data_IF_311660200128
#
_entry.id   IF_311660200128
#
_cell.length_a   1.000
_cell.length_b   1.000
_cell.length_c   1.000
_cell.angle_alpha   90.00
_cell.angle_beta   90.00
_cell.angle_gamma   90.00
#
_symmetry.space_group_name_H-M   'P 1'
#
loop_
_entity.id
_entity.type
_entity.pdbx_description
1 polymer ?
#
# COMPACT_ATOMS: atom_id res chain seq x y z
N UNK A 1 -68.21 3.77 -8.19
CA UNK A 1 -66.79 2.88 -8.04
C UNK A 1 -66.09 2.53 -9.42
N UNK A 2 -64.57 3.46 -9.21
CA UNK A 2 -63.51 2.94 -10.22
C UNK A 2 -62.67 3.94 -10.03
N UNK A 3 -61.48 2.83 -9.87
CA UNK A 3 -60.06 3.31 -9.46
C UNK A 3 -59.28 4.44 -10.17
N UNK A 4 -58.43 4.94 -10.08
CA UNK A 4 -58.12 5.83 -10.55
C UNK A 4 -56.82 5.47 -10.32
N UNK A 5 -55.89 4.88 -11.17
CA UNK A 5 -54.11 4.51 -11.50
C UNK A 5 -53.49 5.45 -11.94
N UNK A 6 -52.94 6.13 -10.66
CA UNK A 6 -51.54 7.14 -10.80
C UNK A 6 -50.42 5.94 -10.96
N UNK A 7 -49.44 6.11 -12.41
CA UNK A 7 -48.30 5.91 -12.14
C UNK A 7 -46.83 6.55 -11.87
N UNK A 8 -46.51 6.82 -10.17
CA UNK A 8 -45.56 7.41 -10.07
C UNK A 8 -44.38 7.09 -10.29
N UNK A 9 -43.99 7.50 -11.28
CA UNK A 9 -41.81 7.12 -11.58
C UNK A 9 -41.11 7.76 -10.63
N UNK A 10 -40.31 6.95 -9.82
CA UNK A 10 -39.39 7.21 -8.67
C UNK A 10 -38.36 7.30 -9.85
N UNK A 11 -37.39 8.58 -9.41
CA UNK A 11 -35.99 9.30 -10.41
C UNK A 11 -35.55 8.42 -9.45
N UNK A 12 -34.33 7.47 -9.67
CA UNK A 12 -33.57 7.19 -8.58
C UNK A 12 -32.17 8.42 -9.14
N UNK A 13 -31.65 8.99 -7.99
CA UNK A 13 -30.75 9.64 -8.05
C UNK A 13 -29.65 9.24 -7.34
N UNK A 14 -29.14 8.39 -8.17
CA UNK A 14 -27.87 8.54 -7.53
C UNK A 14 -26.31 9.44 -7.14
N UNK A 15 -26.30 8.90 -6.17
CA UNK A 15 -25.89 10.30 -5.33
C UNK A 15 -24.03 9.83 -5.72
N UNK A 16 -23.52 10.45 -6.37
CA UNK A 16 -21.89 10.08 -6.61
C UNK A 16 -21.37 10.51 -4.94
N UNK A 17 -20.58 9.44 -4.68
CA UNK A 17 -19.82 9.36 -3.55
C UNK A 17 -18.28 9.37 -4.49
N UNK A 18 -17.55 10.59 -3.98
CA UNK A 18 -16.46 11.05 -4.54
C UNK A 18 -15.60 9.84 -3.28
N UNK A 19 -14.43 8.72 -3.80
CA UNK A 19 -13.75 8.01 -3.50
C UNK A 19 -12.94 8.90 -3.40
N UNK A 20 -12.55 9.77 -2.23
CA UNK A 20 -11.58 10.36 -1.82
C UNK A 20 -10.85 9.39 -1.34
N UNK A 21 -9.57 8.89 -2.15
CA UNK A 21 -8.57 7.58 -1.42
C UNK A 21 -7.73 8.43 -0.01
N UNK A 22 -7.53 7.49 0.06
CA UNK A 22 -6.45 8.00 1.21
C UNK A 22 -5.00 8.11 1.30
N UNK A 23 -4.89 7.54 0.50
CA UNK A 23 -2.97 8.16 -0.19
C UNK A 23 -3.79 9.74 -1.20
N UNK A 24 -3.24 10.52 -0.15
CA UNK A 24 -2.73 11.61 -0.89
C UNK A 24 -1.81 11.52 -1.91
N UNK A 25 -2.10 11.81 -2.66
CA UNK A 25 -0.93 11.61 -4.20
C UNK A 25 -0.66 13.24 -3.55
N UNK A 26 0.53 12.86 -3.32
CA UNK A 26 1.39 13.86 -3.34
C UNK A 26 1.50 14.77 -4.57
N UNK A 27 0.55 15.97 -5.23
CA UNK A 27 0.74 16.75 -6.15
C UNK A 27 2.01 17.56 -6.38
N UNK A 28 3.03 17.30 -6.92
CA UNK A 28 4.23 17.94 -6.59
C UNK A 28 4.18 20.00 -7.03
N UNK A 29 4.11 21.05 -5.85
CA UNK A 29 4.23 22.07 -5.67
C UNK A 29 4.95 22.28 -6.34
N UNK A 30 4.55 23.06 -7.39
CA UNK A 30 5.48 23.62 -8.72
C UNK A 30 6.89 23.97 -8.25
N UNK A 31 7.66 23.47 -8.76
CA UNK A 31 9.11 24.13 -8.56
C UNK A 31 10.43 23.59 -7.81
N UNK A 32 10.37 22.43 -7.13
CA UNK A 32 11.08 21.60 -6.82
C UNK A 32 11.33 19.94 -7.40
N UNK A 33 11.93 19.69 -8.37
CA UNK A 33 12.24 18.07 -9.30
C UNK A 33 13.06 18.18 -8.41
N UNK A 34 12.70 17.92 -6.57
CA UNK A 34 13.66 16.62 -5.82
C UNK A 34 14.02 15.57 -6.62
N UNK A 35 15.20 15.43 -7.41
CA UNK A 35 16.03 14.34 -8.14
C UNK A 35 15.28 12.82 -6.98
N UNK A 36 14.24 12.14 -7.57
CA UNK A 36 14.06 10.86 -7.68
C UNK A 36 15.31 9.73 -7.56
N UNK A 37 16.51 10.57 -7.12
CA UNK A 37 17.35 9.43 -7.76
C UNK A 37 17.24 8.01 -7.60
N UNK A 38 16.58 7.84 -8.44
CA UNK A 38 16.69 5.74 -8.61
C UNK A 38 18.04 5.54 -7.95
N UNK A 39 18.29 5.08 -6.83
CA UNK A 39 19.07 4.32 -5.87
C UNK A 39 19.16 3.24 -6.87
N UNK A 40 20.24 3.39 -8.02
CA UNK A 40 20.43 2.27 -8.78
C UNK A 40 21.53 0.76 -8.47
N UNK A 41 21.20 0.09 -7.81
CA UNK A 41 21.87 -1.37 -6.95
C UNK A 41 21.25 -2.05 -6.16
N UNK A 42 22.07 -2.82 -5.78
CA UNK A 42 21.96 -3.21 -3.96
C UNK A 42 22.31 -2.01 -2.90
N UNK A 43 22.01 -1.60 -2.51
CA UNK A 43 21.71 -0.07 -1.53
C UNK A 43 20.38 -0.04 -1.63
N UNK A 44 19.72 -0.80 -0.90
CA UNK A 44 18.28 -0.79 -0.89
C UNK A 44 17.56 0.21 0.40
N UNK A 45 18.37 0.98 1.22
CA UNK A 45 17.96 1.75 2.25
C UNK A 45 17.15 1.05 2.93
N UNK A 46 16.63 2.93 3.79
CA UNK A 46 15.59 2.18 4.41
C UNK A 46 13.77 2.35 4.29
N UNK A 47 14.03 2.85 3.17
CA UNK A 47 12.87 3.71 2.15
C UNK A 47 12.35 2.34 1.05
N UNK A 48 11.03 2.62 1.27
CA UNK A 48 10.56 1.58 -0.38
C UNK A 48 10.74 2.90 -1.47
N UNK A 49 11.21 2.45 -2.69
CA UNK A 49 11.26 3.15 -3.70
C UNK A 49 9.76 2.81 -5.18
N UNK A 50 9.10 2.80 -4.35
CA UNK A 50 7.52 2.34 -5.08
C UNK A 50 6.79 3.22 -4.73
N UNK A 51 6.20 3.71 -5.56
CA UNK A 51 4.89 5.22 -5.50
C UNK A 51 4.12 4.94 -4.52
N UNK A 52 3.25 3.83 -3.93
CA UNK A 52 2.71 3.69 -2.97
C UNK A 52 3.43 3.64 -1.43
N UNK A 53 4.58 3.67 -1.33
CA UNK A 53 5.06 4.12 -0.42
C UNK A 53 5.35 2.85 0.56
N UNK A 54 5.00 1.61 0.44
CA UNK A 54 5.43 0.50 1.44
C UNK A 54 5.97 -0.87 0.26
N UNK A 55 6.46 -1.52 1.37
CA UNK A 55 7.11 -3.24 0.13
C UNK A 55 7.20 -3.68 1.46
N UNK A 56 7.93 -5.37 1.21
CA UNK A 56 8.27 -6.54 2.00
C UNK A 56 9.38 -6.74 1.46
N UNK A 57 11.02 -6.39 2.46
CA UNK A 57 11.79 -6.40 1.55
C UNK A 57 12.56 -7.73 2.71
N UNK A 58 13.21 -8.45 1.61
CA UNK A 58 13.50 -9.74 1.98
C UNK A 58 15.19 -10.16 1.74
N UNK A 59 16.31 -10.36 2.78
CA UNK A 59 17.77 -11.09 2.27
C UNK A 59 18.11 -11.66 3.19
N UNK A 60 19.10 -12.69 2.73
CA UNK A 60 19.68 -13.35 2.83
C UNK A 60 20.74 -13.02 4.23
N UNK A 61 20.50 -13.41 5.50
CA UNK A 61 22.03 -13.04 6.41
C UNK A 61 21.92 -14.62 7.43
N UNK A 62 23.15 -14.92 7.54
CA UNK A 62 23.38 -16.36 8.27
C UNK A 62 22.95 -17.51 8.19
N UNK A 63 22.55 -18.02 6.63
CA UNK A 63 21.91 -18.68 6.19
C UNK A 63 20.75 -18.80 6.34
N UNK A 64 19.74 -17.77 6.32
CA UNK A 64 18.32 -17.67 6.33
C UNK A 64 18.10 -16.44 5.86
N UNK A 65 16.73 -16.86 5.34
CA UNK A 65 16.21 -15.36 5.03
C UNK A 65 15.59 -14.70 6.27
N UNK A 66 15.71 -13.29 6.23
CA UNK A 66 15.07 -12.09 6.82
C UNK A 66 14.28 -11.11 6.43
N UNK A 67 13.22 -10.64 6.89
CA UNK A 67 12.49 -9.82 6.35
C UNK A 67 11.61 -8.93 7.47
N UNK A 68 11.43 -7.41 6.48
CA UNK A 68 10.96 -6.21 7.01
C UNK A 68 10.00 -5.76 5.79
N UNK A 69 9.16 -5.20 6.61
CA UNK A 69 8.26 -3.75 5.97
C UNK A 69 9.20 -2.94 6.07
N UNK A 70 9.03 -2.36 4.75
CA UNK A 70 9.19 -0.82 5.15
C UNK A 70 8.29 -0.02 4.82
N UNK A 71 8.06 1.19 4.76
CA UNK A 71 7.02 1.76 4.96
C UNK A 71 7.37 3.55 4.89
N UNK A 72 7.33 4.39 4.17
CA UNK A 72 7.45 5.97 3.92
C UNK A 72 5.69 6.57 4.57
N UNK A 73 5.54 7.36 5.58
CA UNK A 73 5.14 8.19 6.04
C UNK A 73 5.41 9.27 6.01
N UNK A 74 4.36 10.35 6.76
CA UNK A 74 4.84 11.53 6.86
C UNK A 74 5.94 12.22 7.67
N UNK A 75 6.52 11.19 8.87
CA UNK A 75 7.19 11.57 9.47
C UNK A 75 8.80 10.72 9.21
N UNK A 76 8.57 10.41 7.86
CA UNK A 76 9.59 9.46 7.33
C UNK A 76 9.54 8.21 6.92
N UNK A 77 10.86 7.29 6.94
CA UNK A 77 10.87 5.89 6.55
C UNK A 77 10.89 5.25 7.69
N UNK A 78 9.96 3.90 7.89
CA UNK A 78 10.10 3.27 8.87
C UNK A 78 10.27 1.80 8.25
N UNK A 79 11.22 0.87 9.21
CA UNK A 79 10.88 -0.47 9.51
C UNK A 79 10.95 -1.15 10.44
N UNK A 80 10.11 -2.28 10.02
CA UNK A 80 9.78 -3.56 11.24
C UNK A 80 10.12 -4.61 10.74
N UNK A 81 10.73 -5.64 11.77
CA UNK A 81 11.21 -6.71 11.48
C UNK A 81 9.85 -7.66 11.34
N UNK A 82 9.76 -8.44 10.35
CA UNK A 82 8.25 -9.94 10.19
C UNK A 82 9.06 -10.72 9.55
N UNK A 83 8.18 -11.43 9.61
CA UNK A 83 8.09 -12.92 8.59
C UNK A 83 7.79 -12.55 7.04
N UNK A 84 7.65 -13.94 6.42
CA UNK A 84 7.63 -13.77 5.07
C UNK A 84 6.10 -13.46 4.80
N UNK A 85 5.28 -14.20 5.51
CA UNK A 85 3.48 -13.26 5.34
C UNK A 85 3.71 -12.73 6.43
N UNK A 86 4.05 -10.75 6.27
CA UNK A 86 4.22 -9.79 7.03
C UNK A 86 2.56 -9.14 7.48
N UNK A 87 1.90 -9.78 8.58
CA UNK A 87 1.01 -8.54 8.90
C UNK A 87 1.88 -7.68 10.63
N UNK A 88 1.72 -6.56 10.52
CA UNK A 88 2.67 -5.82 11.10
C UNK A 88 1.91 -4.60 11.63
N UNK A 89 1.93 -3.85 12.51
CA UNK A 89 1.68 -3.02 12.95
C UNK A 89 2.88 -1.21 12.76
N UNK A 90 2.73 -0.13 11.91
CA UNK A 90 3.31 0.90 11.65
C UNK A 90 2.61 2.02 12.91
N UNK A 91 3.25 2.58 13.34
CA UNK A 91 3.42 4.04 13.69
C UNK A 91 3.25 4.95 12.35
N UNK A 92 2.10 5.73 12.44
CA UNK A 92 2.21 6.89 11.11
C UNK A 92 2.10 8.16 11.83
N UNK A 93 3.24 8.23 13.25
CA UNK A 93 3.10 9.70 14.19
C UNK A 93 1.69 9.97 14.39
N UNK A 94 0.34 10.07 13.86
CA UNK A 94 -0.56 10.28 14.59
C UNK A 94 -1.46 9.15 14.95
N UNK A 95 -0.87 7.64 15.01
CA UNK A 95 -1.54 6.89 15.05
C UNK A 95 -0.77 5.38 15.07
N UNK A 96 -1.91 4.46 15.17
CA UNK A 96 -1.14 2.79 14.71
C UNK A 96 -2.06 2.35 13.46
N UNK A 97 -1.38 1.97 12.62
CA UNK A 97 -2.20 1.33 11.15
C UNK A 97 -1.34 0.02 11.12
N UNK A 98 -2.35 -1.28 10.52
CA UNK A 98 -1.89 -1.85 9.94
C UNK A 98 -1.49 -2.35 8.47
N UNK A 99 -0.68 -3.15 8.13
CA UNK A 99 -0.07 -3.75 6.55
C UNK A 99 0.08 -4.76 7.04
N UNK A 100 -0.70 -5.95 6.17
CA UNK A 100 -0.58 -7.15 6.26
C UNK A 100 0.20 -7.36 4.72
N UNK A 101 0.83 -8.00 4.28
CA UNK A 101 1.15 -8.52 2.46
C UNK A 101 0.82 -9.95 2.94
N UNK A 102 0.09 -10.69 1.72
CA UNK A 102 0.68 -12.13 1.65
C UNK A 102 1.06 -12.05 0.12
N UNK A 103 2.19 -11.79 -0.33
CA UNK A 103 2.88 -12.05 -1.79
C UNK A 103 2.95 -12.93 -2.63
N UNK A 104 2.65 -14.41 -1.48
CA UNK A 104 2.24 -15.64 -2.60
C UNK A 104 1.20 -15.76 -3.22
N UNK A 105 0.04 -14.44 -2.70
CA UNK A 105 -1.01 -14.23 -3.52
C UNK A 105 -1.02 -13.50 -4.11
N UNK A 106 0.01 -12.73 -4.41
CA UNK A 106 -0.29 -10.93 -4.55
C UNK A 106 -1.35 -10.28 -4.19
N UNK A 107 -1.18 -10.23 -2.89
CA UNK A 107 -2.11 -9.36 -2.21
C UNK A 107 -1.60 -8.40 -1.10
N UNK A 108 -2.53 -7.24 -0.46
CA UNK A 108 -1.82 -6.95 0.72
C UNK A 108 -3.34 -5.66 1.05
N UNK A 109 -3.24 -5.65 2.50
CA UNK A 109 -4.27 -4.87 2.72
C UNK A 109 -3.91 -3.90 4.32
N UNK A 110 -4.15 -2.79 3.84
CA UNK A 110 -4.13 -1.70 5.07
C UNK A 110 -5.05 -1.11 5.76
N UNK A 111 -4.57 -1.32 7.00
CA UNK A 111 -5.65 -0.67 7.95
C UNK A 111 -5.75 0.60 8.38
N UNK A 112 -6.43 1.05 8.32
CA UNK A 112 -6.57 2.90 8.90
C UNK A 112 -6.89 2.60 10.45
N UNK A 113 -6.44 3.66 11.42
CA UNK A 113 -7.04 3.62 12.61
C UNK A 113 -8.53 4.18 13.20
N UNK A 114 -9.61 3.97 12.07
CA UNK A 114 -10.56 3.73 11.87
C UNK A 114 -11.47 2.08 12.10
N UNK A 115 -10.32 1.33 11.39
CA UNK A 115 -10.31 0.05 10.71
C UNK A 115 -11.24 -0.19 9.24
N UNK A 116 -10.78 1.32 8.64
CA UNK A 116 -11.13 0.93 6.99
C UNK A 116 -10.23 0.28 6.55
N UNK A 117 -10.64 -0.67 5.29
CA UNK A 117 -9.55 -1.33 4.45
C UNK A 117 -9.12 -0.91 3.16
N UNK A 118 -8.22 -0.99 3.03
CA UNK A 118 -7.70 -0.60 1.29
C UNK A 118 -7.01 -1.57 1.10
N UNK A 119 -7.12 -2.36 -0.03
CA UNK A 119 -6.69 -3.65 -0.94
C UNK A 119 -5.82 -2.67 -1.93
N UNK A 120 -4.82 -3.98 -1.88
CA UNK A 120 -3.64 -3.83 -3.08
C UNK A 120 -3.24 -4.98 -3.65
N UNK A 121 -2.57 -4.63 -5.26
CA UNK A 121 -2.29 -6.16 -6.12
C UNK A 121 -0.38 -5.95 -5.28
N UNK A 122 -0.30 -6.91 -5.05
CA UNK A 122 1.43 -6.82 -4.98
C UNK A 122 2.05 -7.58 -6.13
N UNK A 123 3.10 -7.12 -6.66
CA UNK A 123 4.43 -7.52 -7.81
C UNK A 123 5.72 -7.84 -6.52
N UNK A 124 6.73 -9.14 -7.17
CA UNK A 124 7.62 -9.32 -6.43
C UNK A 124 8.41 -9.60 -7.13
N UNK A 125 9.92 -9.38 -7.23
CA UNK A 125 11.29 -10.10 -7.93
C UNK A 125 12.38 -9.99 -6.89
N UNK A 126 13.53 -9.80 -7.56
CA UNK A 126 15.13 -10.04 -7.25
C UNK A 126 15.48 -7.97 -7.24
N UNK A 127 15.60 -7.91 -6.57
CA UNK A 127 15.96 -6.27 -6.74
C UNK A 127 17.39 -6.06 -6.90
N UNK A 128 18.68 -7.17 -5.89
CA UNK A 128 19.97 -7.15 -6.21
C UNK A 128 19.83 -8.56 -5.99
N UNK A 129 20.17 -9.34 -7.70
CA UNK A 129 20.33 -10.72 -7.42
C UNK A 129 21.50 -10.88 -6.58
N UNK A 130 23.19 -10.39 -7.00
CA UNK A 130 24.04 -10.96 -6.08
C UNK A 130 23.99 -10.92 -4.49
N UNK A 131 23.37 -10.36 -3.44
CA UNK A 131 22.90 -9.96 -2.24
C UNK A 131 21.74 -11.08 -2.28
N UNK A 132 21.08 -11.67 -2.82
CA UNK A 132 19.90 -12.17 -2.88
C UNK A 132 19.37 -10.86 -1.97
N UNK A 133 18.70 -9.85 -2.63
CA UNK A 133 17.78 -9.11 -1.87
C UNK A 133 16.28 -8.97 -2.89
N UNK A 134 15.55 -9.39 -2.45
CA UNK A 134 13.84 -9.25 -3.04
C UNK A 134 13.16 -8.50 -2.34
N UNK A 135 11.71 -7.91 -3.47
CA UNK A 135 11.19 -7.13 -2.49
C UNK A 135 10.00 -7.98 -3.30
N UNK A 136 8.95 -7.55 -2.21
CA UNK A 136 7.47 -7.59 -2.52
C UNK A 136 6.76 -6.18 -2.64
N UNK A 137 6.39 -5.29 -3.56
CA UNK A 137 5.46 -4.03 -3.34
C UNK A 137 4.36 -3.81 -4.12
N UNK A 138 3.76 -3.06 -4.23
CA UNK A 138 2.29 -2.53 -4.09
C UNK A 138 2.30 -1.62 -5.52
N UNK A 139 1.41 -2.33 -6.14
CA UNK A 139 1.69 -2.52 -7.93
C UNK A 139 -0.10 -1.27 -8.33
N UNK A 140 -0.83 -1.61 -7.13
CA UNK A 140 -2.30 -0.57 -7.63
C UNK A 140 -2.89 -1.01 -6.49
N UNK A 141 -3.72 -0.06 -6.02
CA UNK A 141 -5.07 -0.24 -5.07
C UNK A 141 -6.49 -0.63 -6.12
N UNK A 142 -6.56 -2.12 -5.20
CA UNK A 142 -7.95 -2.75 -6.17
C UNK A 142 -9.16 -3.02 -5.33
N UNK A 143 -9.82 -3.73 -5.49
CA UNK A 143 -11.32 -3.72 -4.49
C UNK A 143 -11.10 -5.19 -3.41
N UNK A 144 -11.63 -4.71 -2.59
CA UNK A 144 -11.16 -5.61 -1.04
C UNK A 144 -12.26 -6.93 -1.35
N UNK A 145 -12.06 -7.96 -2.27
CA UNK A 145 -12.91 -8.74 -2.60
C UNK A 145 -12.57 -10.22 -1.85
N UNK A 146 -11.60 -9.90 -0.84
CA UNK A 146 -11.05 -11.43 0.22
C UNK A 146 -11.02 -11.26 1.48
#
# INVERSE_FOLDING_TARGET
>A
MKFIQAITAATLVLAGLGTSSPLESVAPADGAATDVEALSGCDQGKCPDNALGFDLFGYYESGRWKYKIRWKGRCGCTEVKTNRDACVELDICTGKEKLCIDFVRGRAAWFDPSGHRTCYSIDDGYVCAEKSYWEAWPTAEVPCAW
#
